data_IF_796765427527
#
_entry.id   IF_796765427527
#
_cell.length_a   1.000
_cell.length_b   1.000
_cell.length_c   1.000
_cell.angle_alpha   90.00
_cell.angle_beta   90.00
_cell.angle_gamma   90.00
#
_symmetry.space_group_name_H-M   'P 1'
#
loop_
_entity.id
_entity.type
_entity.pdbx_description
1 polymer ?
#
# COMPACT_ATOMS: atom_id res chain seq x y z
N UNK A 1 -6.20 -30.86 -10.28
CA UNK A 1 -7.55 -30.54 -9.83
C UNK A 1 -7.82 -29.02 -9.81
N UNK A 2 -8.78 -28.59 -10.62
CA UNK A 2 -8.94 -27.16 -10.46
C UNK A 2 -9.18 -26.03 -9.82
N UNK A 3 -8.54 -25.06 -10.01
CA UNK A 3 -9.08 -24.04 -9.13
C UNK A 3 -10.12 -23.21 -8.98
N UNK A 4 -11.45 -23.84 -8.23
CA UNK A 4 -12.58 -23.40 -8.80
C UNK A 4 -12.94 -22.22 -8.27
N UNK A 5 -11.92 -21.63 -8.10
CA UNK A 5 -12.63 -20.26 -7.08
C UNK A 5 -12.05 -18.88 -8.25
N UNK A 6 -11.25 -19.18 -9.26
CA UNK A 6 -10.29 -17.77 -9.99
C UNK A 6 -11.60 -16.72 -10.53
N UNK A 7 -12.91 -17.38 -10.78
CA UNK A 7 -13.58 -16.55 -11.85
C UNK A 7 -14.44 -15.91 -11.05
N UNK A 8 -14.26 -15.91 -9.20
CA UNK A 8 -15.05 -14.99 -8.54
C UNK A 8 -14.02 -14.06 -8.06
N UNK A 9 -12.80 -13.96 -8.02
CA UNK A 9 -12.21 -12.82 -7.65
C UNK A 9 -12.28 -11.44 -8.72
N UNK A 10 -12.84 -11.66 -9.88
CA UNK A 10 -13.11 -10.57 -10.50
C UNK A 10 -14.02 -9.69 -9.92
N UNK A 11 -14.99 -10.23 -10.22
CA UNK A 11 -17.00 -9.62 -8.81
C UNK A 11 -16.37 -9.36 -7.70
N UNK A 12 -15.41 -10.03 -6.73
CA UNK A 12 -14.88 -9.99 -5.53
C UNK A 12 -14.52 -8.76 -5.53
N UNK A 13 -13.53 -8.47 -6.04
CA UNK A 13 -12.51 -7.41 -6.60
C UNK A 13 -13.32 -6.10 -6.62
N UNK A 14 -14.34 -6.23 -7.57
CA UNK A 14 -15.28 -5.46 -7.94
C UNK A 14 -16.46 -4.72 -7.03
N UNK A 15 -16.93 -5.81 -6.03
CA UNK A 15 -17.46 -5.32 -4.98
C UNK A 15 -16.51 -4.95 -3.60
N UNK A 16 -15.57 -5.37 -3.49
CA UNK A 16 -14.80 -4.73 -2.37
C UNK A 16 -14.75 -3.34 -2.85
N UNK A 17 -14.32 -2.77 -4.03
CA UNK A 17 -14.06 -1.28 -4.98
C UNK A 17 -15.57 -0.52 -4.31
N UNK A 18 -16.12 -1.05 -5.12
CA UNK A 18 -18.15 -0.25 -4.99
C UNK A 18 -18.22 -0.14 -2.87
N UNK A 19 -18.30 -1.33 -2.84
CA UNK A 19 -18.26 -1.02 -0.82
C UNK A 19 -17.15 0.13 -0.22
N UNK A 20 -16.03 0.03 -0.85
CA UNK A 20 -14.94 0.73 0.08
C UNK A 20 -15.62 2.33 -0.35
N UNK A 21 -15.46 2.38 -2.05
CA UNK A 21 -16.16 3.88 -2.20
C UNK A 21 -17.44 4.20 -1.68
N UNK A 22 -18.58 3.47 -1.42
CA UNK A 22 -19.99 3.60 -0.73
C UNK A 22 -19.83 4.42 1.00
N UNK A 23 -18.52 3.57 1.36
CA UNK A 23 -18.13 3.52 2.97
C UNK A 23 -18.00 4.90 3.12
N UNK A 24 -16.56 5.29 2.10
CA UNK A 24 -15.62 6.33 2.37
C UNK A 24 -15.47 7.42 1.73
N UNK A 25 -16.68 7.33 0.61
CA UNK A 25 -16.48 8.68 -0.70
C UNK A 25 -15.05 8.81 -1.19
N UNK A 26 -14.03 7.78 -1.30
CA UNK A 26 -12.40 7.52 -1.18
C UNK A 26 -12.57 8.80 -2.66
N UNK A 27 -11.66 9.92 -2.54
CA UNK A 27 -11.25 10.84 -3.33
C UNK A 27 -9.75 10.66 -2.96
N UNK A 28 -9.25 10.17 -4.63
CA UNK A 28 -8.04 10.67 -5.39
C UNK A 28 -7.39 12.08 -5.68
N UNK A 29 -6.12 12.75 -5.01
CA UNK A 29 -5.32 14.07 -5.69
C UNK A 29 -3.78 13.77 -6.01
N UNK A 30 -4.49 14.27 -6.86
CA UNK A 30 -2.82 13.94 -8.13
C UNK A 30 -1.93 14.83 -8.01
N UNK A 31 -0.61 14.52 -8.18
CA UNK A 31 0.38 15.87 -8.06
C UNK A 31 0.44 16.74 -9.39
N UNK A 32 0.99 17.48 -9.62
CA UNK A 32 0.32 18.61 -10.43
C UNK A 32 0.97 17.49 -11.86
N UNK A 33 1.78 16.98 -12.13
CA UNK A 33 2.48 16.32 -13.01
C UNK A 33 1.50 15.29 -13.45
N UNK A 34 0.24 14.82 -12.69
CA UNK A 34 -0.75 14.50 -12.83
C UNK A 34 -0.25 12.80 -12.16
N UNK A 35 -1.29 11.53 -13.11
CA UNK A 35 -1.29 10.29 -12.42
C UNK A 35 -0.24 9.64 -13.06
N UNK A 36 0.50 9.32 -12.04
CA UNK A 36 1.94 8.10 -12.61
C UNK A 36 1.44 7.00 -13.43
N UNK A 37 2.00 6.48 -14.83
CA UNK A 37 1.46 5.69 -15.39
C UNK A 37 1.99 4.39 -15.60
N UNK A 38 3.23 4.78 -15.16
CA UNK A 38 4.10 3.94 -15.17
C UNK A 38 4.27 2.60 -13.83
N UNK A 39 5.42 1.39 -14.13
CA UNK A 39 5.42 0.89 -12.93
C UNK A 39 6.09 1.56 -12.11
N UNK A 40 5.82 1.04 -10.22
CA UNK A 40 6.01 2.27 -9.36
C UNK A 40 5.84 1.39 -8.30
N UNK A 41 6.45 2.04 -7.08
CA UNK A 41 6.34 2.00 -5.70
C UNK A 41 5.70 2.84 -5.26
N UNK A 42 4.12 2.35 -4.82
CA UNK A 42 3.51 3.22 -4.07
C UNK A 42 3.59 3.06 -2.62
N UNK A 43 4.71 3.99 -1.70
CA UNK A 43 4.79 3.89 -0.43
C UNK A 43 3.94 4.95 0.50
N UNK A 44 3.34 4.47 1.36
CA UNK A 44 2.03 5.27 2.34
C UNK A 44 2.50 5.11 3.56
N UNK A 45 1.65 5.61 4.09
CA UNK A 45 1.68 5.64 5.79
C UNK A 45 -0.03 4.38 5.98
N UNK A 46 0.69 3.70 7.14
CA UNK A 46 -0.10 2.69 7.69
C UNK A 46 -1.18 2.83 9.15
N UNK A 47 -2.18 3.08 9.10
CA UNK A 47 -3.45 3.24 10.17
C UNK A 47 -4.02 1.84 9.96
N UNK A 48 -4.87 1.47 9.33
CA UNK A 48 -5.52 0.79 9.00
C UNK A 48 -5.35 -0.88 7.60
N UNK A 49 -6.17 -1.75 8.44
CA UNK A 49 -5.94 -2.68 7.45
C UNK A 49 -6.56 -2.73 5.86
N UNK A 50 -7.37 -1.63 5.90
CA UNK A 50 -8.26 -1.33 4.47
C UNK A 50 -7.26 -0.37 3.80
N UNK A 51 -5.97 0.07 4.70
CA UNK A 51 -5.47 1.19 3.98
C UNK A 51 -4.97 0.94 2.13
N UNK A 52 -4.62 -0.27 2.06
CA UNK A 52 -4.25 -0.44 1.02
C UNK A 52 -5.36 -0.51 -0.30
N UNK A 53 -6.56 -0.73 0.18
CA UNK A 53 -7.82 -1.05 -0.65
C UNK A 53 -8.34 0.41 -0.83
N UNK A 54 -7.69 1.02 -0.09
CA UNK A 54 -8.03 3.18 -0.77
C UNK A 54 -7.14 3.32 -1.64
N UNK A 55 -6.11 3.39 -1.65
CA UNK A 55 -4.68 2.99 -2.51
C UNK A 55 -5.86 2.29 -4.15
N UNK A 56 -5.92 1.14 -4.27
CA UNK A 56 -6.29 0.24 -5.17
C UNK A 56 -7.61 0.60 -5.76
N UNK A 57 -8.42 1.12 -4.48
CA UNK A 57 -10.06 1.90 -5.22
C UNK A 57 -10.44 2.99 -5.84
N UNK A 58 -9.18 3.73 -5.74
CA UNK A 58 -9.00 4.83 -6.54
C UNK A 58 -8.29 5.13 -7.98
N UNK A 59 -7.13 3.87 -7.99
CA UNK A 59 -6.78 3.25 -8.71
C UNK A 59 -7.42 3.24 -10.10
N UNK A 60 -7.13 4.04 -11.64
CA UNK A 60 -8.12 3.22 -12.36
C UNK A 60 -7.80 1.76 -12.60
N UNK A 61 -8.91 1.02 -13.36
CA UNK A 61 -8.41 0.05 -13.65
C UNK A 61 -7.71 -0.86 -14.37
N UNK A 62 -6.92 -0.31 -14.98
CA UNK A 62 -5.81 -0.60 -16.07
C UNK A 62 -4.71 -0.39 -15.46
N UNK A 63 -4.58 0.34 -14.10
CA UNK A 63 -3.46 0.07 -13.34
C UNK A 63 -3.43 -0.69 -12.00
N UNK A 64 -5.09 -0.79 -11.19
CA UNK A 64 -5.15 -1.68 -10.49
C UNK A 64 -5.12 -2.97 -10.93
N UNK A 65 -4.86 -3.45 -12.30
CA UNK A 65 -4.75 -4.75 -12.30
C UNK A 65 -3.40 -4.87 -12.19
N UNK A 66 -2.37 -4.41 -12.58
CA UNK A 66 -1.10 -4.38 -11.78
C UNK A 66 -0.49 -4.30 -10.52
N UNK A 67 -0.85 -3.80 -9.87
CA UNK A 67 -0.91 -3.15 -8.43
C UNK A 67 -1.19 -4.53 -7.31
N UNK A 68 -0.13 -4.52 -6.74
CA UNK A 68 0.04 -5.54 -6.09
C UNK A 68 0.33 -5.37 -4.58
N UNK A 69 -0.58 -4.90 -3.55
CA UNK A 69 -0.30 -4.60 -1.92
C UNK A 69 0.82 -5.95 -1.42
N UNK A 70 2.01 -5.14 -0.92
CA UNK A 70 2.41 -6.27 0.01
C UNK A 70 2.21 -6.26 1.66
N UNK A 71 2.05 -7.64 1.77
CA UNK A 71 1.61 -7.96 3.18
C UNK A 71 2.04 -9.41 3.86
N UNK A 72 1.42 -9.22 5.42
CA UNK A 72 2.15 -10.17 5.93
C UNK A 72 1.44 -11.40 5.89
N UNK A 73 2.41 -12.71 5.17
CA UNK A 73 1.18 -13.94 4.98
C UNK A 73 1.20 -14.14 6.49
N UNK A 74 1.44 -14.29 7.45
CA UNK A 74 0.89 -14.48 8.79
C UNK A 74 -0.82 -14.49 8.95
N UNK A 75 -1.00 -13.04 8.15
CA UNK A 75 -2.77 -12.82 8.58
C UNK A 75 -3.68 -13.13 7.50
N UNK A 76 -2.78 -13.14 6.30
CA UNK A 76 -3.88 -13.71 5.05
C UNK A 76 -3.68 -15.19 4.75
N UNK A 77 -2.78 -15.71 5.62
CA UNK A 77 -3.07 -17.37 5.70
C UNK A 77 -3.50 -18.01 6.78
N UNK A 78 -4.19 -17.43 7.78
CA UNK A 78 -4.89 -17.60 8.59
C UNK A 78 -6.29 -18.38 8.36
N UNK A 79 -6.82 -17.74 7.57
CA UNK A 79 -7.82 -18.83 7.12
C UNK A 79 -8.02 -18.85 5.41
N UNK A 80 -9.00 -19.84 4.98
CA UNK A 80 -9.33 -20.20 3.23
C UNK A 80 -9.17 -18.45 2.74
N UNK A 81 -10.47 -17.89 3.53
CA UNK A 81 -11.34 -16.75 3.13
C UNK A 81 -9.98 -15.69 2.61
N UNK A 82 -9.49 -15.55 4.02
CA UNK A 82 -8.65 -14.35 3.80
C UNK A 82 -7.46 -14.77 2.53
N UNK A 83 -6.76 -15.99 2.87
CA UNK A 83 -6.28 -16.51 1.21
C UNK A 83 -6.71 -15.88 0.13
N UNK A 84 -7.65 -16.87 -0.07
CA UNK A 84 -8.30 -16.28 -1.48
C UNK A 84 -8.41 -14.47 -1.66
N UNK A 85 -8.87 -14.06 -0.76
CA UNK A 85 -8.82 -12.52 -0.84
C UNK A 85 -7.47 -11.78 -0.89
N UNK A 86 -6.78 -12.34 -0.24
CA UNK A 86 -5.09 -11.88 -0.27
C UNK A 86 -4.37 -12.39 -1.59
N UNK A 87 -4.52 -13.47 -2.15
CA UNK A 87 -4.09 -14.48 -3.31
C UNK A 87 -4.65 -14.19 -4.51
N UNK A 88 -5.63 -14.36 -4.29
CA UNK A 88 -6.87 -14.42 -5.43
C UNK A 88 -7.15 -13.13 -5.88
N UNK A 89 -7.87 -12.26 -5.07
CA UNK A 89 -8.33 -10.67 -5.23
C UNK A 89 -7.67 -9.77 -5.52
N UNK A 90 -6.49 -9.48 -4.45
CA UNK A 90 -5.63 -8.67 -4.71
C UNK A 90 -4.00 -9.17 -5.12
N UNK A 91 -4.30 -10.27 -5.80
CA UNK A 91 -2.59 -10.81 -6.37
C UNK A 91 -1.49 -10.27 -5.18
N UNK A 92 -1.85 -10.62 -3.46
CA UNK A 92 -0.90 -9.92 -3.15
C UNK A 92 0.87 -11.06 -2.72
N UNK A 93 1.89 -9.49 -2.69
CA UNK A 93 2.76 -10.36 -2.96
C UNK A 93 2.97 -10.38 -0.96
N UNK A 94 2.90 -12.00 -0.04
CA UNK A 94 2.56 -12.32 0.96
C UNK A 94 3.91 -12.23 1.28
N UNK A 95 4.60 -11.46 2.35
CA UNK A 95 5.88 -11.64 2.90
C UNK A 95 5.91 -12.28 4.65
N UNK A 96 6.85 -13.58 4.48
CA UNK A 96 6.76 -13.90 6.46
C UNK A 96 7.52 -13.21 6.59
N UNK A 97 7.14 -12.89 7.82
CA UNK A 97 7.59 -11.87 8.84
C UNK A 97 8.58 -12.06 9.94
N UNK A 98 8.61 -13.52 10.31
CA UNK A 98 9.34 -14.50 11.05
C UNK A 98 10.54 -15.13 10.50
N UNK A 99 11.61 -14.78 10.81
CA UNK A 99 13.07 -14.72 10.15
C UNK A 99 13.33 -16.01 10.10
N UNK A 100 13.29 -16.76 10.86
CA UNK A 100 13.14 -18.59 10.89
C UNK A 100 12.55 -19.44 10.13
N UNK A 101 11.46 -19.00 9.72
CA UNK A 101 10.10 -19.70 8.86
C UNK A 101 10.18 -18.94 7.48
N UNK A 102 11.33 -17.78 7.35
CA UNK A 102 11.26 -17.18 5.80
C UNK A 102 11.90 -17.99 4.80
N UNK A 103 11.56 -18.56 3.83
CA UNK A 103 11.85 -19.29 2.38
C UNK A 103 12.95 -18.45 2.05
N UNK A 104 12.42 -17.44 1.54
CA UNK A 104 13.08 -16.08 0.83
C UNK A 104 13.15 -14.96 1.27
N UNK A 105 14.33 -14.00 0.94
CA UNK A 105 14.32 -12.70 1.33
C UNK A 105 13.04 -11.51 0.55
N UNK A 106 12.30 -11.27 1.60
CA UNK A 106 11.09 -10.02 1.01
C UNK A 106 11.60 -9.00 -0.04
N UNK A 107 12.78 -8.60 -0.08
CA UNK A 107 13.54 -7.95 -0.99
C UNK A 107 13.32 -8.37 -2.46
N UNK A 108 13.97 -9.56 -2.46
CA UNK A 108 13.95 -10.67 -3.57
C UNK A 108 12.17 -11.02 -4.23
N UNK A 109 11.14 -11.29 -2.83
CA UNK A 109 10.28 -11.27 -3.49
C UNK A 109 9.57 -10.37 -4.42
N UNK A 110 9.96 -9.14 -3.75
CA UNK A 110 9.26 -7.62 -4.39
C UNK A 110 10.03 -7.68 -5.74
N UNK A 111 11.18 -7.78 -5.47
CA UNK A 111 11.97 -7.18 -6.79
C UNK A 111 11.27 -8.59 -8.10
N UNK A 112 11.19 -9.56 -8.11
CA UNK A 112 9.97 -10.57 -8.43
C UNK A 112 8.83 -10.01 -9.07
N UNK A 113 7.96 -9.29 -7.97
CA UNK A 113 6.90 -9.20 -8.49
C UNK A 113 6.89 -7.89 -9.58
N UNK A 114 7.85 -6.80 -9.14
CA UNK A 114 8.05 -5.66 -10.38
C UNK A 114 8.67 -5.97 -11.53
N UNK A 115 9.71 -7.26 -11.44
CA UNK A 115 10.06 -7.97 -12.47
C UNK A 115 9.00 -8.67 -13.71
N UNK A 116 7.82 -8.73 -13.23
CA UNK A 116 6.85 -9.52 -13.29
C UNK A 116 6.30 -8.38 -14.40
N UNK A 117 6.29 -7.16 -14.07
CA UNK A 117 5.54 -5.95 -14.59
C UNK A 117 4.48 -5.35 -13.42
N UNK A 118 4.38 -6.11 -12.43
CA UNK A 118 3.52 -5.58 -11.30
C UNK A 118 4.13 -4.02 -10.52
N UNK A 119 3.33 -3.34 -9.97
CA UNK A 119 3.40 -2.48 -9.49
C UNK A 119 2.97 -2.63 -7.80
N UNK A 120 3.90 -2.21 -6.70
CA UNK A 120 3.98 -2.20 -5.46
C UNK A 120 3.03 -1.57 -4.44
N UNK A 121 1.96 -1.64 -3.72
CA UNK A 121 1.71 -1.17 -2.54
C UNK A 121 2.47 -1.56 -1.02
N UNK A 122 3.26 -0.75 -0.76
CA UNK A 122 4.12 -0.75 0.73
C UNK A 122 4.29 0.05 1.77
N UNK A 123 3.96 -0.26 2.89
CA UNK A 123 3.93 0.31 3.87
C UNK A 123 5.23 0.63 5.09
N UNK A 124 6.20 1.42 4.69
CA UNK A 124 7.50 1.17 4.94
C UNK A 124 7.48 1.19 6.54
N UNK A 125 6.42 1.37 7.15
CA UNK A 125 6.69 1.59 9.06
C UNK A 125 6.95 -0.20 9.15
N UNK A 126 5.97 -1.16 8.12
CA UNK A 126 6.00 -2.50 8.42
C UNK A 126 5.03 -2.85 9.51
N UNK A 127 4.16 -2.16 10.23
CA UNK A 127 3.57 -2.48 11.17
C UNK A 127 2.26 -0.80 11.18
N UNK A 128 1.54 -1.32 11.73
CA UNK A 128 -0.18 -0.12 11.90
C UNK A 128 0.95 0.84 12.99
N UNK A 129 0.60 2.03 12.27
CA UNK A 129 0.43 3.06 13.29
C UNK A 129 -0.79 3.14 13.98
N UNK A 130 -0.70 3.15 15.67
CA UNK A 130 -1.48 3.09 16.36
C UNK A 130 -1.69 4.13 17.53
N UNK A 131 -0.39 5.10 17.50
CA UNK A 131 0.03 6.22 17.99
C UNK A 131 -0.62 7.69 17.54
N UNK A 132 -0.32 8.41 18.05
CA UNK A 132 -0.85 9.98 17.91
C UNK A 132 0.39 10.41 16.94
N UNK A 133 1.01 10.17 16.77
CA UNK A 133 2.47 10.77 15.95
C UNK A 133 2.38 10.28 14.37
N UNK A 134 1.97 11.18 13.64
CA UNK A 134 1.78 11.10 12.11
C UNK A 134 2.35 9.95 11.53
N UNK A 135 3.65 9.47 11.60
CA UNK A 135 4.30 8.54 10.72
C UNK A 135 5.21 8.18 11.93
N UNK A 136 5.30 6.44 11.62
CA UNK A 136 6.47 6.00 12.57
C UNK A 136 7.74 5.71 11.59
N UNK A 137 9.03 5.51 12.22
CA UNK A 137 10.14 5.38 11.04
C UNK A 137 9.85 4.44 10.04
N UNK A 138 10.78 4.50 8.98
CA UNK A 138 10.83 3.93 7.84
C UNK A 138 11.04 2.60 8.36
N UNK A 139 11.33 0.82 8.03
CA UNK A 139 12.19 -0.13 7.85
C UNK A 139 12.83 -0.11 6.71
N UNK A 140 14.33 -0.12 6.74
CA UNK A 140 14.96 -0.43 5.31
C UNK A 140 14.57 -1.15 4.54
N UNK A 141 13.43 -1.75 4.36
CA UNK A 141 13.09 -2.73 3.43
C UNK A 141 12.73 -1.72 2.10
N UNK A 142 11.90 -0.76 2.03
CA UNK A 142 11.89 0.48 1.48
C UNK A 142 13.32 1.05 0.18
N UNK A 143 13.91 1.42 1.39
CA UNK A 143 15.49 1.43 0.91
C UNK A 143 16.56 0.21 -0.04
N UNK A 144 16.48 -0.89 0.14
CA UNK A 144 16.65 -2.08 -0.17
C UNK A 144 16.10 -1.96 -1.33
N UNK A 145 14.93 -2.30 -1.47
CA UNK A 145 14.00 -2.52 -2.72
C UNK A 145 14.26 -1.43 -3.85
N UNK A 146 14.40 0.42 -3.42
CA UNK A 146 14.86 1.10 -4.51
C UNK A 146 16.34 1.00 -4.64
N UNK A 147 17.36 0.35 -3.72
CA UNK A 147 18.51 0.11 -4.39
C UNK A 147 18.67 -1.37 -5.54
N UNK A 148 17.81 -2.11 -5.39
CA UNK A 148 17.30 -3.62 -6.23
C UNK A 148 16.64 -2.74 -7.67
N UNK A 149 16.55 -1.79 -7.58
CA UNK A 149 15.56 -1.53 -8.35
C UNK A 149 15.18 0.12 -8.55
N UNK A 150 16.62 0.57 -9.06
CA UNK A 150 16.52 2.02 -9.29
C UNK A 150 16.31 2.70 -10.36
N UNK A 151 15.40 1.94 -11.06
CA UNK A 151 14.47 2.05 -12.10
C UNK A 151 13.24 2.46 -12.22
N UNK A 152 12.83 2.25 -10.96
CA UNK A 152 11.45 2.12 -10.50
C UNK A 152 11.09 3.13 -9.61
N UNK A 153 10.00 4.13 -10.35
CA UNK A 153 9.83 4.98 -9.49
C UNK A 153 8.88 4.77 -7.92
N UNK A 154 9.24 5.77 -7.05
CA UNK A 154 9.08 5.29 -5.72
C UNK A 154 8.04 6.69 -5.12
N UNK A 155 6.67 6.27 -5.43
CA UNK A 155 5.49 7.42 -5.28
C UNK A 155 4.86 7.11 -3.72
N UNK A 156 5.05 8.13 -3.18
CA UNK A 156 4.80 8.70 -1.93
C UNK A 156 3.06 8.74 -2.21
N UNK A 157 2.31 8.02 -1.01
CA UNK A 157 0.87 8.20 -0.93
C UNK A 157 0.41 8.67 0.56
N UNK A 158 -0.21 9.60 0.63
CA UNK A 158 -0.84 10.04 2.12
C UNK A 158 -2.39 9.20 2.26
N UNK A 159 -3.19 8.95 3.10
CA UNK A 159 -4.22 8.33 3.61
C UNK A 159 -4.50 9.04 4.58
N UNK A 160 -5.61 9.40 4.48
CA UNK A 160 -6.40 10.06 5.45
C UNK A 160 -7.69 9.78 5.63
N UNK A 161 -8.13 9.85 6.85
CA UNK A 161 -9.36 9.81 7.52
C UNK A 161 -9.86 7.95 7.65
N UNK A 162 -9.32 7.65 7.75
CA UNK A 162 -9.42 5.90 7.50
C UNK A 162 -9.87 5.48 8.67
N UNK A 163 -9.28 5.26 9.25
CA UNK A 163 -8.87 5.51 10.74
C UNK A 163 -10.14 5.79 11.54
N UNK A 164 -10.92 7.06 11.34
CA UNK A 164 -11.94 7.72 11.53
C UNK A 164 -13.76 7.08 11.12
N UNK A 165 -13.21 6.38 10.10
CA UNK A 165 -14.50 5.77 9.40
C UNK A 165 -15.00 4.51 10.07
N UNK A 166 -13.83 3.87 10.31
CA UNK A 166 -13.43 2.24 11.20
C UNK A 166 -13.18 2.49 12.84
N UNK A 167 -13.54 3.59 13.60
CA UNK A 167 -12.71 3.64 14.72
C UNK A 167 -12.86 1.96 15.21
N UNK A 168 -11.77 1.64 16.20
CA UNK A 168 -11.25 0.71 16.67
C UNK A 168 -12.62 -0.09 18.14
N UNK A 169 -13.24 -0.90 17.29
CA UNK A 169 -14.56 -1.42 18.15
C UNK A 169 -15.45 -1.04 17.76
N UNK A 170 -15.29 -0.60 17.02
CA UNK A 170 -17.42 0.11 16.24
C UNK A 170 -17.31 -0.56 14.92
N UNK A 171 -18.25 -1.34 14.97
CA UNK A 171 -19.06 -1.75 13.68
C UNK A 171 -19.87 -1.32 12.84
N UNK A 172 -19.91 -0.13 12.89
CA UNK A 172 -20.75 1.04 11.95
C UNK A 172 -19.64 2.00 11.12
N UNK A 173 -19.87 1.79 10.24
CA UNK A 173 -18.75 2.79 9.54
C UNK A 173 -19.35 4.22 9.50
N UNK A 174 -18.77 5.24 10.14
CA UNK A 174 -19.16 6.99 10.11
C UNK A 174 -18.55 7.29 8.64
N UNK A 175 -19.78 7.47 7.65
CA UNK A 175 -19.28 8.43 6.54
C UNK A 175 -18.64 9.15 6.60
N UNK A 176 -17.37 9.42 6.52
CA UNK A 176 -16.40 10.45 6.40
C UNK A 176 -15.80 10.19 5.29
N UNK A 177 -15.34 11.40 4.38
CA UNK A 177 -14.98 11.64 3.13
C UNK A 177 -13.07 11.08 3.17
N UNK A 178 -12.62 9.77 2.98
CA UNK A 178 -11.00 9.55 3.28
C UNK A 178 -10.95 10.05 1.59
N UNK A 179 -9.19 10.60 2.03
CA UNK A 179 -8.76 11.15 0.83
C UNK A 179 -7.71 10.26 0.51
N UNK A 180 -6.84 10.19 -0.77
CA UNK A 180 -5.65 9.39 -1.12
C UNK A 180 -4.57 10.49 -1.64
N UNK A 181 -3.69 10.88 -1.07
CA UNK A 181 -3.12 12.17 -2.03
C UNK A 181 -1.52 11.34 -2.13
N UNK A 182 -1.56 11.59 -4.08
CA UNK A 182 -0.38 11.04 -4.46
C UNK A 182 0.97 12.22 -4.42
N UNK A 183 1.91 11.43 -3.97
CA UNK A 183 3.17 12.96 -4.04
C UNK A 183 4.03 12.84 -5.54
N UNK A 184 4.46 13.27 -5.61
CA UNK A 184 5.90 13.33 -7.22
C UNK A 184 6.44 11.73 -6.92
N UNK A 185 6.97 11.45 -7.56
CA UNK A 185 7.84 10.62 -7.92
C UNK A 185 9.40 10.88 -7.37
N UNK A 186 9.86 10.10 -6.20
CA UNK A 186 11.01 9.86 -6.11
C UNK A 186 12.01 8.77 -6.52
N UNK A 187 13.31 9.23 -6.81
CA UNK A 187 14.02 7.98 -7.11
C UNK A 187 15.32 8.09 -5.91
N UNK A 188 16.48 6.38 -5.85
CA UNK A 188 17.15 6.58 -5.60
C UNK A 188 18.58 7.23 -5.76
N UNK A 189 19.07 8.49 -5.50
CA UNK A 189 20.64 8.82 -5.75
C UNK A 189 21.52 7.79 -5.65
N UNK A 190 22.42 7.51 -6.79
CA UNK A 190 23.69 6.88 -6.82
C UNK A 190 24.03 6.29 -5.56
N UNK A 191 24.38 7.44 -4.81
CA UNK A 191 25.60 7.54 -3.64
C UNK A 191 24.68 7.95 -2.52
N UNK A 192 23.28 8.02 -2.59
CA UNK A 192 22.60 8.17 -1.31
C UNK A 192 22.54 6.88 -0.44
N UNK A 193 23.06 7.56 1.00
CA UNK A 193 22.97 6.62 1.81
C UNK A 193 21.68 6.22 2.77
N UNK A 194 21.32 4.84 3.34
CA UNK A 194 20.02 4.86 4.02
C UNK A 194 19.70 5.83 4.59
N UNK A 195 20.55 6.31 5.74
CA UNK A 195 19.37 7.11 6.44
C UNK A 195 18.80 8.47 5.84
N UNK A 196 19.72 9.06 4.93
CA UNK A 196 19.24 10.38 4.16
C UNK A 196 17.99 9.83 3.23
N UNK A 197 18.41 8.94 2.51
CA UNK A 197 17.24 8.33 1.82
C UNK A 197 15.98 8.10 2.29
N UNK A 198 15.88 7.17 3.44
CA UNK A 198 14.78 6.97 4.23
C UNK A 198 13.98 8.14 4.95
N UNK A 199 14.96 8.98 5.15
CA UNK A 199 14.51 10.80 5.71
C UNK A 199 13.78 11.55 4.94
N UNK A 200 14.30 11.11 3.88
CA UNK A 200 13.82 12.11 2.42
C UNK A 200 12.57 11.29 2.07
N UNK A 201 12.29 10.27 2.08
CA UNK A 201 11.21 9.58 1.46
C UNK A 201 9.85 10.19 2.83
N UNK A 202 10.33 9.79 3.97
CA UNK A 202 9.51 10.24 5.28
C UNK A 202 8.98 11.92 5.02
N UNK A 203 10.16 12.71 4.52
CA UNK A 203 9.61 13.84 4.58
C UNK A 203 8.79 14.10 3.06
N UNK A 204 8.89 13.40 2.32
CA UNK A 204 8.14 13.09 0.77
C UNK A 204 6.57 12.77 1.23
N UNK A 205 6.26 11.56 2.00
CA UNK A 205 5.40 11.14 2.58
C UNK A 205 4.63 12.06 3.74
N UNK A 206 5.02 12.63 4.62
CA UNK A 206 4.84 13.80 5.21
C UNK A 206 4.08 15.28 4.76
N UNK A 207 4.63 15.66 3.97
CA UNK A 207 4.79 17.14 3.16
C UNK A 207 3.00 16.82 2.65
N UNK A 208 2.67 15.19 2.18
CA UNK A 208 1.56 15.30 1.80
C UNK A 208 0.47 15.04 2.75
N UNK A 209 0.96 14.97 4.28
CA UNK A 209 -0.35 15.11 5.45
C UNK A 209 -1.01 16.41 5.29
N UNK A 210 -2.44 16.54 5.50
CA UNK A 210 -3.24 17.29 5.71
C UNK A 210 -2.68 18.55 6.40
N UNK A 211 -2.35 19.77 6.25
CA UNK A 211 -1.99 20.66 7.52
C UNK A 211 -3.69 20.59 8.26
N UNK A 212 -3.77 20.26 9.28
CA UNK A 212 -4.52 20.55 9.95
C UNK A 212 -4.51 21.85 10.72
N UNK A 213 -5.28 22.74 10.47
CA UNK A 213 -5.56 24.39 11.42
C UNK A 213 -5.34 23.62 13.06
N UNK A 214 -4.35 24.06 13.20
CA UNK A 214 -4.18 24.41 14.74
C UNK A 214 -5.24 25.33 15.15
N UNK A 215 -5.84 24.07 16.44
CA UNK A 215 -6.74 24.38 17.60
C UNK A 215 -6.07 25.99 18.54
#
# INVERSE_FOLDING_TARGET
MGKPIEWLAWPVSVAIVLFARAVTAVRAIWPESGMHAGRCIYFANHSSHGDFILIWAVLPPRLRRRVRPVAGADYWLKSKLNSFIGRDVFNAVLIERDREARKEDPVTQMTQALDAGSSLILFPEGTRNLTEVPLQPFKSGLFHLAQARPDIDLVPVWIDNLNRVMPKGEFVPIPLICTVTFGEALHIGETEEKPDFLARAEAALLALAPKRAAD
#
